data_IF_512478429625
#
_entry.id   IF_512478429625
#
_cell.length_a   1.000
_cell.length_b   1.000
_cell.length_c   1.000
_cell.angle_alpha   90.00
_cell.angle_beta   90.00
_cell.angle_gamma   90.00
#
_symmetry.space_group_name_H-M   'P 1'
#
loop_
_entity.id
_entity.type
_entity.pdbx_description
1 polymer ?
#
# COMPACT_ATOMS: atom_id res chain seq x y z
N UNK A 1 9.14 -10.57 -11.36
CA UNK A 1 7.54 -10.70 -10.76
C UNK A 1 7.59 -12.12 -11.68
N UNK A 2 6.33 -12.65 -11.10
CA UNK A 2 5.87 -14.07 -11.87
C UNK A 2 4.33 -13.57 -12.53
N UNK A 3 3.68 -12.35 -12.07
CA UNK A 3 2.66 -12.18 -12.87
C UNK A 3 2.75 -10.33 -12.59
N UNK A 4 2.60 -9.56 -13.34
CA UNK A 4 2.62 -8.05 -13.36
C UNK A 4 1.47 -7.65 -13.00
N UNK A 5 0.02 -8.14 -13.18
CA UNK A 5 -1.10 -7.62 -13.42
C UNK A 5 -1.60 -8.04 -12.05
N UNK A 6 -1.69 -8.99 -11.17
CA UNK A 6 -1.73 -9.78 -10.32
C UNK A 6 -0.81 -9.29 -9.10
N UNK A 7 0.39 -8.44 -9.72
CA UNK A 7 1.28 -8.50 -8.92
C UNK A 7 2.68 -9.51 -8.10
N UNK A 8 2.29 -10.59 -8.88
CA UNK A 8 2.70 -12.07 -7.79
C UNK A 8 4.44 -11.96 -7.92
N UNK A 9 4.98 -11.56 -6.97
CA UNK A 9 6.55 -12.25 -6.60
C UNK A 9 6.93 -13.62 -7.19
N UNK A 10 8.46 -13.45 -7.40
CA UNK A 10 9.32 -14.75 -7.87
C UNK A 10 9.10 -15.55 -6.58
N UNK A 11 9.57 -14.78 -5.17
CA UNK A 11 9.68 -15.27 -4.24
C UNK A 11 8.79 -15.20 -3.09
N UNK A 12 9.00 -16.06 -1.97
CA UNK A 12 8.58 -15.83 -0.85
C UNK A 12 9.48 -14.36 -0.02
N UNK A 13 8.69 -13.46 0.89
CA UNK A 13 9.68 -13.04 1.15
C UNK A 13 9.48 -12.53 2.74
N UNK A 14 10.33 -12.27 3.48
CA UNK A 14 10.24 -11.72 5.16
C UNK A 14 10.24 -10.40 5.14
N UNK A 15 9.96 -9.45 5.81
CA UNK A 15 9.76 -8.08 6.01
C UNK A 15 9.42 -8.20 7.54
N UNK A 16 10.09 -6.19 8.24
CA UNK A 16 9.74 -5.87 9.67
C UNK A 16 9.13 -4.90 9.64
N UNK A 17 8.34 -4.40 10.34
CA UNK A 17 6.88 -3.41 10.33
C UNK A 17 8.08 -2.36 11.31
N UNK A 18 8.43 -1.24 10.26
CA UNK A 18 9.06 -0.21 11.47
C UNK A 18 7.76 0.60 12.37
N UNK A 19 7.92 1.05 13.67
CA UNK A 19 6.84 1.43 14.36
C UNK A 19 7.19 2.84 14.26
N UNK A 20 7.90 4.17 13.81
CA UNK A 20 8.39 4.95 13.71
C UNK A 20 8.03 6.05 12.15
N UNK A 21 7.73 5.03 10.92
CA UNK A 21 7.62 5.41 10.65
C UNK A 21 5.76 5.23 9.71
N UNK A 22 5.17 5.95 9.04
CA UNK A 22 3.66 5.93 9.09
C UNK A 22 3.36 6.67 7.99
N UNK A 23 2.13 6.18 7.33
CA UNK A 23 1.23 6.67 6.58
C UNK A 23 -0.03 6.71 6.95
N UNK A 24 -1.14 8.07 7.40
CA UNK A 24 -2.21 7.76 7.54
C UNK A 24 -3.01 8.36 6.26
N UNK A 25 -3.80 8.03 6.14
CA UNK A 25 -5.11 8.21 4.94
C UNK A 25 -6.50 8.25 5.29
N UNK A 26 -7.18 9.28 4.46
CA UNK A 26 -8.75 9.46 5.45
C UNK A 26 -9.08 9.14 3.59
N UNK A 27 -10.60 8.52 3.90
CA UNK A 27 -11.25 8.35 2.63
C UNK A 27 -12.31 8.38 2.57
N UNK A 28 -13.30 9.56 1.92
CA UNK A 28 -14.94 9.78 1.65
C UNK A 28 -15.15 9.54 0.80
N UNK A 29 -16.44 8.67 0.36
CA UNK A 29 -17.38 8.90 -0.21
C UNK A 29 -18.55 9.19 -0.20
N UNK A 30 -18.77 9.77 -1.42
CA UNK A 30 -20.08 10.87 -1.51
C UNK A 30 -20.65 10.94 -2.88
N UNK A 31 -22.15 10.89 -3.22
CA UNK A 31 -22.81 11.01 -3.93
C UNK A 31 -22.39 12.00 -4.45
N UNK A 32 -22.22 13.28 -3.81
CA UNK A 32 -22.66 15.03 -4.42
C UNK A 32 -20.63 14.74 -4.98
N UNK A 33 -19.96 14.36 -4.70
CA UNK A 33 -18.86 14.40 -5.33
C UNK A 33 -18.67 13.84 -6.92
N UNK A 34 -18.46 14.35 -7.64
CA UNK A 34 -18.59 14.44 -9.64
C UNK A 34 -17.13 13.44 -9.79
N UNK A 35 -15.99 14.10 -9.07
CA UNK A 35 -14.79 13.22 -9.24
C UNK A 35 -13.84 12.96 -8.30
N UNK A 36 -13.05 11.93 -8.10
CA UNK A 36 -12.19 11.35 -7.47
C UNK A 36 -11.15 12.21 -7.13
N UNK A 37 -11.04 13.04 -6.19
CA UNK A 37 -10.37 13.88 -5.13
C UNK A 37 -9.11 13.47 -4.47
N UNK A 38 -7.94 13.11 -4.85
CA UNK A 38 -6.80 12.72 -4.16
C UNK A 38 -5.82 13.76 -4.07
N UNK A 39 -5.34 14.11 -2.54
CA UNK A 39 -4.61 14.97 -2.06
C UNK A 39 -3.49 14.38 -0.65
N UNK A 40 -2.28 14.73 -1.50
CA UNK A 40 -1.13 14.49 -0.38
C UNK A 40 -0.86 15.75 0.41
N UNK A 41 -1.03 15.27 1.64
CA UNK A 41 -0.62 16.71 2.47
C UNK A 41 0.60 16.80 2.77
N UNK A 42 1.71 18.09 2.33
CA UNK A 42 2.92 18.09 2.53
C UNK A 42 3.90 17.82 1.21
N UNK A 43 2.91 17.71 -0.23
CA UNK A 43 3.56 17.60 -1.23
C UNK A 43 2.22 17.43 -2.46
N UNK A 44 2.82 16.69 -4.03
CA UNK A 44 2.54 16.72 -4.78
C UNK A 44 2.28 15.10 -5.96
N UNK A 45 0.69 15.07 -5.84
CA UNK A 45 0.89 13.29 -6.66
C UNK A 45 1.16 14.01 -8.23
N UNK A 46 2.17 13.41 -8.82
CA UNK A 46 2.26 13.28 -10.39
C UNK A 46 0.50 12.59 -10.73
N UNK A 47 0.23 12.76 -12.33
CA UNK A 47 -0.64 12.64 -13.08
C UNK A 47 -1.13 10.91 -12.91
N UNK A 48 0.07 10.04 -13.27
CA UNK A 48 0.35 8.92 -12.94
C UNK A 48 -0.03 8.59 -11.86
N UNK A 49 0.62 8.88 -10.64
CA UNK A 49 0.15 8.60 -8.76
C UNK A 49 -1.26 8.32 -9.12
N UNK A 50 -1.62 9.75 -9.34
CA UNK A 50 -3.07 10.13 -8.94
C UNK A 50 -4.17 9.08 -9.67
N UNK A 51 -3.63 8.59 -11.05
CA UNK A 51 -4.58 7.13 -12.08
C UNK A 51 -4.16 6.02 -11.07
N UNK A 52 -3.01 5.90 -10.39
CA UNK A 52 -3.26 4.36 -9.69
C UNK A 52 -4.08 4.62 -8.66
N UNK A 53 -4.13 5.52 -7.79
CA UNK A 53 -4.89 5.66 -6.70
C UNK A 53 -6.42 5.51 -6.96
N UNK A 54 -7.12 6.38 -7.68
CA UNK A 54 -8.20 5.99 -8.87
C UNK A 54 -8.45 4.46 -8.93
N UNK A 55 -7.72 4.24 -9.93
CA UNK A 55 -7.64 2.46 -10.03
C UNK A 55 -7.82 1.55 -9.21
N UNK A 56 -7.21 1.71 -7.26
CA UNK A 56 -7.14 1.36 -6.55
C UNK A 56 -8.87 1.40 -5.98
N UNK A 57 -9.42 2.72 -5.83
CA UNK A 57 -10.78 2.44 -5.22
C UNK A 57 -11.76 2.25 -6.62
N UNK A 58 -11.29 2.36 -7.78
CA UNK A 58 -12.39 1.35 -8.97
C UNK A 58 -12.28 0.26 -8.54
N UNK A 59 -11.25 -1.00 -8.03
CA UNK A 59 -11.20 -2.33 -7.43
C UNK A 59 -12.12 -2.19 -5.86
N UNK A 60 -12.31 -1.13 -4.97
CA UNK A 60 -12.75 -1.33 -3.61
C UNK A 60 -14.10 -0.96 -3.85
N UNK A 61 -14.75 0.04 -4.97
CA UNK A 61 -15.79 0.50 -5.78
C UNK A 61 -16.72 -0.84 -6.08
N UNK A 62 -15.70 -1.75 -7.21
CA UNK A 62 -16.22 -3.24 -7.40
C UNK A 62 -16.44 -4.05 -6.48
N UNK A 63 -15.95 -4.10 -5.43
CA UNK A 63 -15.81 -4.95 -4.31
C UNK A 63 -17.42 -4.59 -3.27
N UNK A 64 -17.25 -3.26 -3.04
CA UNK A 64 -18.71 -2.71 -2.91
C UNK A 64 -19.77 -3.23 -3.51
N UNK A 65 -19.54 -2.97 -5.07
CA UNK A 65 -21.22 -3.07 -6.06
C UNK A 65 -21.57 -1.56 -5.75
N UNK A 66 -20.64 -0.50 -5.60
CA UNK A 66 -21.14 1.14 -5.68
C UNK A 66 -20.35 1.78 -6.73
N UNK A 67 -20.97 3.19 -7.15
CA UNK A 67 -20.36 3.72 -8.40
C UNK A 67 -20.52 5.12 -7.70
N UNK A 68 -19.86 5.33 -6.79
CA UNK A 68 -19.84 6.86 -5.91
C UNK A 68 -18.39 7.45 -6.05
N UNK A 69 -17.78 8.33 -6.49
CA UNK A 69 -16.81 8.94 -6.33
C UNK A 69 -15.99 9.48 -4.87
N UNK A 70 -14.91 9.25 -5.06
CA UNK A 70 -14.19 9.96 -3.22
C UNK A 70 -13.33 10.60 -3.39
N UNK A 71 -13.14 11.55 -2.09
CA UNK A 71 -11.97 12.08 -1.48
C UNK A 71 -10.90 11.63 -0.71
N UNK A 72 -9.87 11.44 -1.19
CA UNK A 72 -9.00 10.88 -0.48
C UNK A 72 -7.74 12.11 -0.05
N UNK A 73 -7.49 12.08 1.22
CA UNK A 73 -5.98 12.77 2.17
C UNK A 73 -5.30 12.16 2.53
N UNK A 74 -3.89 12.20 2.55
CA UNK A 74 -3.27 10.98 3.10
C UNK A 74 -1.89 11.95 2.89
N UNK A 75 -1.10 11.24 4.37
CA UNK A 75 0.24 11.99 4.45
C UNK A 75 1.15 11.14 5.41
N UNK A 76 2.63 11.28 5.25
CA UNK A 76 3.22 10.37 5.53
C UNK A 76 4.23 11.10 6.60
N UNK A 77 5.02 10.50 7.73
CA UNK A 77 5.74 11.10 8.22
C UNK A 77 7.63 11.29 7.75
N UNK A 78 7.72 10.86 6.62
CA UNK A 78 8.21 10.79 6.18
C UNK A 78 8.70 11.34 4.46
N UNK A 79 9.65 12.07 3.81
CA UNK A 79 9.87 12.07 2.59
C UNK A 79 9.33 11.41 1.35
N UNK A 80 8.80 11.86 0.32
CA UNK A 80 8.12 10.89 -0.77
C UNK A 80 9.56 10.84 -1.54
N UNK A 81 10.26 9.60 -2.07
CA UNK A 81 11.38 9.22 -2.88
C UNK A 81 12.47 9.58 -1.81
N UNK A 82 12.71 9.83 -1.05
CA UNK A 82 13.96 9.42 0.39
C UNK A 82 14.03 7.95 0.14
N UNK A 83 14.46 7.06 -0.49
CA UNK A 83 14.20 5.81 -0.87
C UNK A 83 13.18 4.44 0.62
N UNK A 84 12.85 5.16 0.79
CA UNK A 84 11.32 4.73 1.59
C UNK A 84 10.66 4.35 0.32
N UNK A 85 9.82 3.03 0.58
CA UNK A 85 8.87 2.64 -0.07
C UNK A 85 7.07 3.12 -0.10
N UNK A 86 7.21 4.93 -0.02
CA UNK A 86 6.20 5.62 0.25
C UNK A 86 4.67 4.57 -0.34
N UNK A 87 4.81 4.49 -1.60
CA UNK A 87 3.67 3.59 -2.06
C UNK A 87 3.21 2.32 -1.63
N UNK A 88 4.19 1.63 -0.61
CA UNK A 88 3.78 0.26 0.09
C UNK A 88 2.95 0.39 1.02
N UNK A 89 3.17 1.70 2.07
CA UNK A 89 2.58 2.09 3.24
C UNK A 89 1.18 2.83 2.66
N UNK A 90 1.73 3.61 1.73
CA UNK A 90 -0.39 4.43 1.01
C UNK A 90 -0.95 4.26 0.26
N UNK A 91 -0.92 2.60 -0.18
CA UNK A 91 -1.59 1.64 -0.59
C UNK A 91 -1.74 1.19 0.41
N UNK A 92 -1.60 0.55 1.28
CA UNK A 92 -1.98 -0.69 2.73
C UNK A 92 -3.14 0.38 3.40
N UNK A 93 -2.69 1.87 3.52
CA UNK A 93 -3.62 2.64 4.03
C UNK A 93 -4.86 3.01 3.87
N UNK A 94 -4.77 2.89 2.13
CA UNK A 94 -5.67 3.60 1.34
C UNK A 94 -6.56 2.22 1.42
N UNK A 95 -6.32 1.17 1.45
CA UNK A 95 -7.19 -0.38 0.82
C UNK A 95 -7.36 -0.46 2.20
N UNK A 96 -7.35 -0.06 3.56
CA UNK A 96 -8.10 0.29 4.95
C UNK A 96 -8.83 0.76 4.90
N UNK A 97 -8.58 1.78 4.92
CA UNK A 97 -9.54 3.47 4.82
C UNK A 97 -10.68 3.10 3.63
N UNK A 98 -10.01 2.76 2.85
CA UNK A 98 -11.31 2.77 1.10
C UNK A 98 -12.24 1.37 1.58
N UNK A 99 -11.94 0.65 2.09
CA UNK A 99 -12.59 -0.57 2.15
C UNK A 99 -13.66 -0.40 3.47
N UNK A 100 -12.68 0.62 4.66
CA UNK A 100 -14.43 0.66 5.53
C UNK A 100 -15.40 1.87 5.17
N UNK A 101 -14.48 2.84 4.43
CA UNK A 101 -15.66 3.91 4.23
C UNK A 101 -16.74 3.45 3.69
N UNK A 102 -16.67 2.20 2.35
CA UNK A 102 -17.87 2.02 1.68
C UNK A 102 -18.33 0.60 2.25
N UNK A 103 -18.01 0.06 3.57
CA UNK A 103 -19.04 -1.03 4.56
C UNK A 103 -18.16 -1.74 4.26
N UNK A 104 -16.92 -2.05 3.59
CA UNK A 104 -16.63 -3.92 3.16
C UNK A 104 -15.88 -4.20 4.50
N UNK A 105 -16.08 -5.30 5.36
CA UNK A 105 -15.33 -6.17 6.38
C UNK A 105 -14.53 -7.02 5.88
N UNK A 106 -13.46 -6.73 5.20
CA UNK A 106 -12.26 -7.44 4.80
C UNK A 106 -11.40 -8.20 6.15
N UNK A 107 -11.18 -9.25 6.07
CA UNK A 107 -10.45 -9.92 6.75
C UNK A 107 -8.82 -9.44 6.43
N UNK A 108 -7.96 -9.39 7.23
CA UNK A 108 -6.56 -8.94 7.28
C UNK A 108 -5.45 -9.60 5.87
N UNK A 109 -5.72 -11.19 5.36
CA UNK A 109 -5.70 -11.64 4.72
C UNK A 109 -6.40 -11.04 3.32
N UNK A 110 -7.35 -10.55 3.17
CA UNK A 110 -8.16 -10.17 2.24
C UNK A 110 -7.65 -8.34 2.05
N UNK A 111 -7.73 -7.98 2.79
CA UNK A 111 -6.98 -6.64 2.81
C UNK A 111 -5.45 -6.40 2.45
N UNK A 112 -4.63 -7.71 2.51
CA UNK A 112 -3.26 -7.90 2.21
C UNK A 112 -3.23 -7.86 0.71
N UNK A 113 -4.58 -8.92 0.15
CA UNK A 113 -4.55 -8.89 -1.42
C UNK A 113 -4.78 -7.88 -1.70
N UNK A 114 -5.59 -7.32 -1.37
CA UNK A 114 -6.29 -5.97 -1.78
C UNK A 114 -5.53 -5.08 -2.86
N UNK A 115 -4.36 -4.35 -1.20
CA UNK A 115 -3.16 -4.22 -0.71
C UNK A 115 -2.18 -4.09 -2.20
N UNK A 116 -1.72 -5.64 -2.20
CA UNK A 116 -1.13 -5.73 -3.26
C UNK A 116 -1.12 -5.27 -4.57
N UNK A 117 -2.86 -5.44 -4.75
CA UNK A 117 -2.76 -5.35 -6.15
C UNK A 117 -2.58 -3.23 -6.52
N UNK A 118 -2.92 -2.89 -5.60
CA UNK A 118 -1.93 -1.31 -5.70
C UNK A 118 -0.61 -1.06 -5.68
N UNK A 119 0.16 -1.91 -4.75
CA UNK A 119 1.22 -1.83 -4.72
C UNK A 119 1.81 -3.09 -4.27
N UNK A 120 2.48 -4.06 -5.06
CA UNK A 120 2.98 -5.05 -4.35
C UNK A 120 3.51 -5.62 -3.30
N UNK A 121 4.33 -4.68 -2.70
CA UNK A 121 5.14 -4.72 -1.12
C UNK A 121 3.98 -4.25 0.04
N UNK A 122 3.00 -3.21 -0.78
CA UNK A 122 1.87 -2.86 -0.23
C UNK A 122 1.21 -4.40 1.15
N UNK A 123 1.00 -5.38 0.32
CA UNK A 123 0.68 -6.30 1.43
C UNK A 123 0.92 -6.66 2.67
N UNK A 124 2.81 -6.05 2.66
CA UNK A 124 3.64 -6.20 3.93
C UNK A 124 3.60 -5.28 4.71
N UNK A 125 2.65 -4.31 4.34
CA UNK A 125 2.44 -3.11 5.61
C UNK A 125 0.48 -3.10 6.16
N UNK A 126 -0.09 -4.16 5.61
CA UNK A 126 -1.33 -5.27 6.35
C UNK A 126 -1.13 -5.40 7.69
N UNK A 127 -0.15 -6.75 7.72
CA UNK A 127 -0.10 -7.13 9.09
C UNK A 127 1.75 -6.29 9.84
N UNK A 128 1.42 -6.60 11.18
CA UNK A 128 2.30 -6.02 12.04
C UNK A 128 3.22 -7.01 12.50
N UNK A 129 4.34 -6.26 12.92
CA UNK A 129 5.31 -7.02 13.27
C UNK A 129 6.67 -7.58 12.70
N UNK A 130 6.66 -9.05 12.61
CA UNK A 130 7.60 -9.88 11.49
C UNK A 130 6.60 -10.35 10.67
N UNK A 131 6.90 -10.01 9.29
CA UNK A 131 5.34 -10.20 7.99
C UNK A 131 6.20 -11.42 7.24
N UNK A 132 5.60 -12.97 7.09
CA UNK A 132 5.59 -13.72 5.52
C UNK A 132 5.19 -12.94 4.69
N UNK A 133 5.38 -12.94 3.34
CA UNK A 133 4.94 -12.59 2.16
C UNK A 133 4.97 -13.92 1.39
N UNK A 134 3.71 -14.51 1.45
CA UNK A 134 4.03 -15.51 0.87
C UNK A 134 3.71 -15.52 -0.97
N UNK A 135 4.40 -15.96 -1.97
CA UNK A 135 4.57 -16.29 -2.96
C UNK A 135 3.41 -16.25 -3.70
N UNK A 136 2.66 -17.48 -3.55
CA UNK A 136 1.30 -17.95 -3.92
C UNK A 136 1.44 -18.26 -5.47
N UNK A 137 0.30 -18.77 -6.31
CA UNK A 137 0.63 -19.02 -7.33
C UNK A 137 -0.66 -18.11 -7.82
N UNK A 138 -1.55 -17.38 -7.39
CA UNK A 138 -2.70 -16.67 -7.99
C UNK A 138 -3.53 -15.52 -7.63
N UNK A 139 -4.32 -15.02 -7.19
CA UNK A 139 -4.57 -13.53 -6.55
C UNK A 139 -4.72 -14.01 -5.17
N UNK A 140 -5.46 -15.20 -4.74
CA UNK A 140 -6.05 -15.48 -3.30
C UNK A 140 -4.79 -15.60 -2.28
N UNK A 141 -3.75 -16.76 -3.01
CA UNK A 141 -3.13 -17.26 -2.29
C UNK A 141 -1.65 -16.31 -2.25
N UNK A 142 -1.55 -15.64 -2.61
CA UNK A 142 -0.53 -14.43 -2.61
C UNK A 142 -1.10 -13.70 -1.58
N UNK A 143 -0.53 -13.72 -0.11
CA UNK A 143 -0.91 -12.57 0.47
C UNK A 143 0.41 -12.77 1.45
N UNK A 144 0.16 -11.72 2.74
CA UNK A 144 1.41 -11.18 3.52
C UNK A 144 0.41 -11.61 5.00
N UNK A 145 1.32 -12.42 6.20
CA UNK A 145 0.60 -12.57 7.24
C UNK A 145 1.70 -12.39 8.45
N UNK A 146 1.31 -12.00 9.65
CA UNK A 146 2.22 -11.83 10.88
C UNK A 146 2.84 -13.30 11.03
N UNK A 147 4.31 -13.16 11.19
CA UNK A 147 4.56 -14.63 11.72
C UNK A 147 4.96 -14.14 13.77
N UNK A 148 4.10 -15.52 14.38
CA UNK A 148 4.63 -15.19 15.75
C UNK A 148 5.83 -15.99 15.86
N UNK A 149 6.76 -15.14 16.81
CA UNK A 149 7.95 -15.65 17.62
C UNK A 149 7.87 -15.71 19.06
N UNK A 150 8.45 -16.99 19.44
CA UNK A 150 8.35 -17.51 20.68
C UNK A 150 8.93 -16.91 21.70
N UNK A 151 9.83 -15.82 21.05
CA UNK A 151 10.48 -15.34 21.87
C UNK A 151 10.45 -13.74 21.43
N UNK A 152 10.19 -12.11 22.59
CA UNK A 152 10.17 -11.08 22.10
C UNK A 152 11.74 -10.84 21.56
N UNK A 153 12.18 -10.14 20.26
CA UNK A 153 13.39 -9.90 19.12
C UNK A 153 12.78 -8.66 19.83
N UNK A 154 14.17 -7.64 20.45
CA UNK A 154 14.60 -5.85 20.64
C UNK A 154 15.02 -6.21 18.65
N UNK A 155 14.49 -5.60 17.62
CA UNK A 155 15.52 -5.69 16.66
C UNK A 155 15.33 -4.18 16.52
N UNK A 156 16.55 -3.29 16.24
CA UNK A 156 16.61 -2.06 16.22
C UNK A 156 16.93 -1.69 14.86
N UNK A 157 16.41 -0.57 14.30
CA UNK A 157 16.81 -0.33 12.81
C UNK A 157 17.44 0.97 13.15
N UNK A 158 18.08 1.39 12.60
CA UNK A 158 18.90 2.40 12.44
C UNK A 158 18.75 2.73 10.72
N UNK A 159 17.60 3.96 10.71
CA UNK A 159 17.38 4.40 9.14
C UNK A 159 18.52 5.91 9.01
N UNK A 160 19.47 5.78 8.04
CA UNK A 160 19.88 6.06 6.99
C UNK A 160 19.24 6.98 6.13
N UNK A 161 19.03 8.27 6.20
CA UNK A 161 18.50 9.34 4.76
C UNK A 161 19.62 10.05 4.22
N UNK A 162 20.19 9.43 2.99
CA UNK A 162 20.54 10.06 1.68
C UNK A 162 19.81 11.15 1.47
N UNK A 163 20.51 12.55 1.53
CA UNK A 163 19.77 13.55 0.50
C UNK A 163 20.12 13.53 -0.76
N UNK A 164 19.47 12.89 -1.60
CA UNK A 164 19.69 12.98 -2.62
C UNK A 164 18.84 14.01 -3.58
N UNK A 165 19.57 15.36 -4.11
CA UNK A 165 18.75 16.01 -4.90
C UNK A 165 18.47 15.55 -5.81
N UNK A 166 17.66 15.16 -6.14
CA UNK A 166 16.70 14.84 -7.56
C UNK A 166 15.73 13.61 -7.32
N UNK A 167 14.73 13.28 -8.62
CA UNK A 167 13.90 12.25 -8.81
C UNK A 167 14.64 10.83 -8.96
N UNK A 168 14.63 10.13 -8.64
CA UNK A 168 14.77 8.56 -9.17
C UNK A 168 14.55 8.34 -10.47
N UNK A 169 15.89 8.24 -10.73
CA UNK A 169 15.78 7.68 -12.60
C UNK A 169 15.10 6.29 -12.55
N UNK A 170 15.21 5.47 -11.80
CA UNK A 170 14.21 4.40 -12.16
C UNK A 170 13.36 4.32 -10.81
N UNK A 171 11.88 4.37 -10.88
CA UNK A 171 11.17 3.56 -10.37
C UNK A 171 11.40 2.48 -9.60
N UNK A 172 11.09 2.17 -8.67
CA UNK A 172 10.78 0.86 -8.16
C UNK A 172 10.14 -0.04 -8.85
N UNK A 173 9.04 -0.16 -9.42
CA UNK A 173 8.61 -0.92 -10.28
C UNK A 173 9.64 -1.43 -11.46
N UNK A 174 10.38 -1.08 -12.06
CA UNK A 174 11.23 -1.35 -12.96
C UNK A 174 13.08 -1.95 -12.11
N UNK A 175 12.89 -1.42 -10.83
CA UNK A 175 14.01 -2.27 -10.23
C UNK A 175 14.39 -2.88 -10.53
N UNK A 176 12.97 -3.91 -9.91
CA UNK A 176 12.81 -5.46 -9.61
C UNK A 176 12.28 -6.62 -11.19
N UNK A 177 12.62 -6.00 -12.32
CA UNK A 177 12.82 -6.50 -13.37
C UNK A 177 14.23 -6.81 -13.58
#
# INVERSE_FOLDING_TARGET
KADDELRLPMNSSISITLDKLWTVTEVEFDKRFKEDKVVLSGGDFSKKERLRVVRHLDRIRGMAGVDIKARVVTRNNFKKASGMASSASGFAALSLAGSKAVGLNLSEKELSVLARLGSGSACRSIPGGIVIWHKGSDNKSSYAESIKIGKSLDIRVLLIEVDQDGEKEVGSTRGMD
#
